data_IF_164387381106
#
_entry.id   IF_164387381106
#
_cell.length_a   1.000
_cell.length_b   1.000
_cell.length_c   1.000
_cell.angle_alpha   90.00
_cell.angle_beta   90.00
_cell.angle_gamma   90.00
#
_symmetry.space_group_name_H-M   'P 1'
#
loop_
_entity.id
_entity.type
_entity.pdbx_description
1 polymer ?
#
# COMPACT_ATOMS: atom_id res chain seq x y z
N UNK A 1 -3.14 20.97 12.86
CA UNK A 1 -2.64 20.77 11.44
C UNK A 1 -2.42 19.50 11.09
N UNK A 2 -2.62 19.49 9.82
CA UNK A 2 -2.53 17.98 8.87
C UNK A 2 -1.22 18.01 8.80
N UNK A 3 -0.96 16.63 8.51
CA UNK A 3 0.29 16.23 8.20
C UNK A 3 0.76 14.89 7.04
N UNK A 4 0.87 15.57 5.92
CA UNK A 4 1.07 14.74 4.60
C UNK A 4 1.93 13.66 4.93
N UNK A 5 2.06 12.44 4.77
CA UNK A 5 3.09 11.24 4.89
C UNK A 5 3.58 10.77 3.44
N UNK A 6 4.62 10.46 2.97
CA UNK A 6 4.62 10.00 2.13
C UNK A 6 4.94 8.45 2.21
N UNK A 7 4.20 7.70 1.38
CA UNK A 7 4.86 6.19 1.70
C UNK A 7 5.26 5.80 0.57
N UNK A 8 6.38 5.14 0.39
CA UNK A 8 6.99 3.70 -0.27
C UNK A 8 6.41 2.87 -0.87
N UNK A 9 6.45 2.30 -1.78
CA UNK A 9 6.01 1.63 -2.84
C UNK A 9 7.13 -0.01 -2.78
N UNK A 10 6.71 -0.68 -2.03
CA UNK A 10 7.44 -2.23 -1.65
C UNK A 10 8.52 -1.69 -1.73
N UNK A 11 9.08 -0.77 -1.34
CA UNK A 11 10.33 -0.42 -0.72
C UNK A 11 11.11 -0.15 -2.22
N UNK A 12 10.33 0.59 -3.09
CA UNK A 12 10.92 0.85 -4.51
C UNK A 12 11.63 2.38 -4.40
N UNK A 13 12.53 2.60 -4.80
CA UNK A 13 12.68 3.94 -5.28
C UNK A 13 14.15 4.02 -6.49
N UNK A 14 13.45 3.88 -7.65
CA UNK A 14 14.14 4.25 -8.47
C UNK A 14 15.25 5.77 -9.10
N UNK A 15 14.70 6.58 -8.03
CA UNK A 15 15.43 7.63 -8.81
C UNK A 15 16.72 7.35 -8.14
N UNK A 16 17.04 6.30 -6.66
CA UNK A 16 18.21 6.54 -6.77
C UNK A 16 19.25 5.59 -7.45
N UNK A 17 18.88 4.96 -8.05
CA UNK A 17 19.58 3.99 -9.26
C UNK A 17 19.87 2.57 -8.82
N UNK A 18 20.70 1.69 -9.54
CA UNK A 18 20.33 0.45 -10.04
C UNK A 18 21.32 -0.40 -8.34
N UNK A 19 21.95 0.60 -8.05
CA UNK A 19 22.43 -0.24 -6.41
C UNK A 19 21.52 0.28 -5.01
N UNK A 20 20.03 0.71 -5.18
CA UNK A 20 19.42 0.50 -4.34
C UNK A 20 18.79 -0.36 -4.13
N UNK A 21 18.96 -0.96 -2.37
CA UNK A 21 18.29 -2.40 -2.18
C UNK A 21 17.08 -2.83 -3.51
N UNK A 22 16.76 -4.06 -3.28
CA UNK A 22 16.27 -4.78 -3.84
C UNK A 22 14.34 -4.42 -3.42
N UNK A 23 13.36 -4.99 -4.34
CA UNK A 23 12.06 -4.61 -3.96
C UNK A 23 11.88 -5.52 -2.85
N UNK A 24 11.18 -5.07 -1.50
CA UNK A 24 10.56 -5.51 -0.42
C UNK A 24 11.76 -6.57 0.30
N UNK A 25 13.29 -5.40 -0.27
CA UNK A 25 14.18 -6.40 0.82
C UNK A 25 14.28 -5.47 2.83
N UNK A 26 14.57 -6.07 3.15
CA UNK A 26 14.69 -5.43 4.81
C UNK A 26 15.65 -4.19 4.88
N UNK A 27 16.63 -4.43 3.80
CA UNK A 27 17.23 -3.01 3.54
C UNK A 27 16.72 -1.93 3.01
N UNK A 28 16.14 -2.08 2.19
CA UNK A 28 15.31 -1.04 0.90
C UNK A 28 13.92 -0.72 2.23
N UNK A 29 13.17 -1.05 3.09
CA UNK A 29 12.60 -0.69 4.09
C UNK A 29 13.36 0.01 5.15
N UNK A 30 14.21 -0.64 5.53
CA UNK A 30 14.91 -0.21 6.71
C UNK A 30 15.57 1.35 5.98
N UNK A 31 16.00 1.20 5.14
CA UNK A 31 16.46 2.92 4.36
C UNK A 31 15.28 3.53 4.52
N UNK A 32 13.85 3.27 4.01
CA UNK A 32 13.01 4.52 3.78
C UNK A 32 12.36 4.93 5.10
N UNK A 33 12.27 3.84 6.24
CA UNK A 33 12.03 4.58 7.22
C UNK A 33 12.96 4.98 8.16
N UNK A 34 14.26 4.81 7.97
CA UNK A 34 15.23 5.72 8.45
C UNK A 34 15.44 7.23 7.75
N UNK A 35 14.88 7.58 6.83
CA UNK A 35 14.77 8.88 6.06
C UNK A 35 13.10 9.55 6.15
N UNK A 36 12.52 8.59 7.72
CA UNK A 36 11.13 9.58 7.66
C UNK A 36 10.08 9.21 7.01
N UNK A 37 10.20 8.13 6.28
CA UNK A 37 9.03 7.79 5.06
C UNK A 37 7.99 6.88 6.10
N UNK A 38 6.87 6.44 5.45
CA UNK A 38 6.24 5.42 5.96
C UNK A 38 6.60 4.33 4.49
N UNK A 39 5.97 3.42 4.60
CA UNK A 39 6.40 1.84 3.82
C UNK A 39 5.01 1.39 3.03
N UNK A 40 4.78 0.72 2.42
CA UNK A 40 3.80 -0.15 2.29
C UNK A 40 4.25 -1.29 1.38
N UNK A 41 3.36 -2.60 2.04
CA UNK A 41 4.27 -3.54 1.98
C UNK A 41 3.32 -5.00 2.28
N UNK A 42 3.80 -6.31 1.73
CA UNK A 42 2.62 -6.74 1.45
C UNK A 42 2.91 -8.50 2.24
N UNK A 43 2.76 -8.87 3.41
CA UNK A 43 2.68 -9.66 4.12
C UNK A 43 2.21 -10.62 3.32
N UNK A 44 2.75 -11.86 3.10
CA UNK A 44 2.87 -13.18 2.38
C UNK A 44 2.90 -14.53 3.25
N UNK A 45 2.10 -15.73 3.53
CA UNK A 45 2.32 -16.91 4.41
C UNK A 45 3.13 -17.65 3.39
N UNK A 46 4.08 -18.18 4.48
CA UNK A 46 4.84 -19.09 4.51
C UNK A 46 4.60 -20.21 5.54
N UNK A 47 5.61 -21.81 5.27
CA UNK A 47 5.16 -23.12 6.19
C UNK A 47 5.04 -22.80 7.43
N UNK A 48 5.79 -21.56 7.68
CA UNK A 48 5.90 -21.96 9.43
C UNK A 48 5.70 -20.58 9.77
N UNK A 49 5.50 -18.92 9.01
CA UNK A 49 5.06 -17.81 9.65
C UNK A 49 4.42 -17.29 8.51
N UNK A 50 4.56 -15.19 8.52
CA UNK A 50 4.70 -14.69 7.07
C UNK A 50 6.15 -14.31 7.17
N UNK A 51 6.19 -13.54 5.67
CA UNK A 51 7.20 -12.99 5.09
C UNK A 51 6.56 -11.81 4.74
N UNK A 52 7.38 -11.03 4.21
CA UNK A 52 7.17 -9.41 3.24
C UNK A 52 7.68 -10.15 1.72
N UNK A 53 6.45 -10.20 1.03
CA UNK A 53 6.67 -10.03 -0.79
C UNK A 53 5.49 -9.77 -1.27
N UNK A 54 5.47 -9.21 -2.46
CA UNK A 54 4.80 -9.12 -3.04
C UNK A 54 4.15 -10.17 -4.05
N UNK A 55 4.85 -10.96 -4.19
CA UNK A 55 4.86 -12.42 -5.54
C UNK A 55 4.46 -13.03 -4.29
N UNK A 56 4.28 -14.00 -4.51
CA UNK A 56 4.28 -15.54 -3.99
C UNK A 56 5.46 -16.73 -4.36
N UNK A 57 6.28 -16.32 -5.50
CA UNK A 57 7.27 -16.83 -6.23
C UNK A 57 8.92 -16.22 -5.58
N UNK A 58 9.73 -16.72 -5.61
CA UNK A 58 11.01 -15.49 -5.49
C UNK A 58 11.59 -15.39 -7.09
N UNK A 59 10.90 -16.28 -7.94
CA UNK A 59 11.29 -15.95 -9.47
C UNK A 59 11.74 -14.86 -10.21
N UNK A 60 10.50 -13.41 -10.35
CA UNK A 60 10.98 -12.37 -10.76
C UNK A 60 12.22 -11.60 -9.75
N UNK A 61 12.35 -12.03 -7.99
CA UNK A 61 12.80 -10.89 -7.60
C UNK A 61 14.51 -11.55 -7.47
N UNK A 62 14.19 -12.71 -7.37
CA UNK A 62 16.19 -13.45 -7.96
C UNK A 62 16.11 -13.27 -9.14
N UNK A 63 15.29 -12.82 -10.16
CA UNK A 63 16.20 -12.85 -11.52
C UNK A 63 15.95 -14.36 -11.84
N UNK A 64 15.38 -15.16 -11.80
CA UNK A 64 15.20 -16.46 -12.06
C UNK A 64 16.19 -17.41 -11.32
N UNK A 65 16.92 -16.73 -10.59
CA UNK A 65 18.06 -17.29 -9.43
C UNK A 65 17.61 -18.47 -8.89
N UNK A 66 16.15 -18.77 -8.45
CA UNK A 66 15.13 -19.20 -7.24
C UNK A 66 13.78 -19.05 -8.23
N UNK A 67 13.06 -20.08 -8.30
CA UNK A 67 12.06 -20.51 -8.47
C UNK A 67 10.88 -20.62 -7.48
N UNK A 68 11.56 -20.67 -6.34
CA UNK A 68 10.79 -21.63 -5.27
C UNK A 68 9.22 -20.62 -4.57
N UNK A 69 8.06 -22.21 -4.53
CA UNK A 69 6.94 -20.90 -4.09
C UNK A 69 6.93 -20.55 -2.56
N UNK A 70 6.52 -19.39 -1.94
CA UNK A 70 6.72 -19.09 -0.45
C UNK A 70 6.07 -19.99 0.38
N UNK A 71 5.07 -20.20 0.10
CA UNK A 71 4.14 -21.06 0.66
C UNK A 71 5.05 -22.73 1.07
N UNK A 72 5.84 -23.25 0.36
CA UNK A 72 6.77 -24.33 0.88
C UNK A 72 7.88 -24.16 1.49
N UNK A 73 8.22 -22.85 1.59
CA UNK A 73 9.02 -22.47 2.40
C UNK A 73 9.46 -21.99 4.04
N UNK A 74 10.44 -22.37 4.75
CA UNK A 74 10.34 -21.73 6.11
C UNK A 74 10.50 -20.22 6.23
N UNK A 75 10.49 -19.42 7.17
CA UNK A 75 10.38 -18.39 7.40
C UNK A 75 12.01 -18.12 7.54
N UNK A 76 13.36 -19.08 8.02
CA UNK A 76 14.29 -19.28 8.27
C UNK A 76 15.18 -19.21 6.76
N UNK A 77 14.17 -20.44 5.61
CA UNK A 77 14.69 -20.73 4.55
C UNK A 77 14.69 -19.29 3.32
N UNK A 78 13.51 -18.53 3.25
CA UNK A 78 13.48 -16.94 2.77
C UNK A 78 14.21 -16.76 3.18
N UNK A 79 14.35 -16.14 4.60
CA UNK A 79 15.42 -14.78 4.76
C UNK A 79 16.83 -15.03 4.79
N UNK A 80 17.48 -16.43 3.76
CA UNK A 80 18.48 -16.57 3.73
C UNK A 80 18.92 -16.54 2.33
N UNK A 81 17.83 -16.46 1.24
CA UNK A 81 17.89 -16.67 -0.03
C UNK A 81 18.63 -15.19 -0.67
N UNK A 82 19.29 -15.30 -1.31
CA UNK A 82 20.06 -13.66 -1.44
C UNK A 82 19.30 -13.29 -2.81
N UNK A 83 18.82 -11.45 -2.86
CA UNK A 83 18.35 -11.17 -3.89
C UNK A 83 19.60 -9.87 -4.61
N UNK A 84 19.21 -9.82 -5.52
CA UNK A 84 20.36 -9.05 -6.28
C UNK A 84 20.83 -7.77 -5.15
N UNK A 85 20.18 -7.29 -4.33
CA UNK A 85 20.88 -6.67 -3.60
C UNK A 85 19.70 -6.81 -2.01
N UNK A 86 20.46 -7.24 -0.73
CA UNK A 86 19.85 -7.41 0.09
C UNK A 86 18.81 -9.12 0.51
N UNK A 87 17.96 -8.81 1.52
CA UNK A 87 17.09 -10.16 1.26
C UNK A 87 15.67 -9.44 1.61
N UNK A 88 15.29 -10.48 1.32
CA UNK A 88 13.66 -10.79 1.80
C UNK A 88 13.52 -10.46 3.37
N UNK A 89 12.37 -9.96 4.45
CA UNK A 89 12.44 -10.22 5.86
C UNK A 89 10.89 -10.97 6.12
N UNK A 90 11.10 -11.42 7.49
CA UNK A 90 10.33 -11.66 8.30
C UNK A 90 9.17 -10.72 8.43
N UNK A 91 7.74 -10.77 8.38
CA UNK A 91 6.65 -9.49 9.33
C UNK A 91 7.52 -9.71 10.56
N UNK A 92 7.73 -9.98 11.76
CA UNK A 92 8.28 -10.19 12.77
C UNK A 92 9.42 -9.11 13.00
N UNK A 93 10.32 -9.17 11.95
CA UNK A 93 11.08 -8.36 11.59
C UNK A 93 11.13 -6.83 11.30
N UNK A 94 9.99 -6.48 10.06
CA UNK A 94 9.71 -5.41 10.06
C UNK A 94 8.82 -4.62 11.20
N UNK A 95 7.86 -5.08 11.61
CA UNK A 95 6.97 -4.71 12.51
C UNK A 95 7.73 -3.69 13.70
N UNK A 96 9.30 -4.76 14.11
CA UNK A 96 10.15 -4.36 14.79
C UNK A 96 10.67 -2.99 14.61
N UNK A 97 11.03 -3.03 13.54
CA UNK A 97 11.35 -1.92 12.98
C UNK A 97 10.95 -0.68 12.54
N UNK A 98 9.32 -0.68 12.20
CA UNK A 98 8.01 0.28 12.05
C UNK A 98 8.06 0.51 13.60
N UNK A 99 8.29 -0.25 14.89
CA UNK A 99 8.06 0.40 15.92
C UNK A 99 8.62 1.64 16.08
N UNK A 100 10.17 1.51 16.20
CA UNK A 100 10.89 2.07 16.33
C UNK A 100 11.39 3.54 15.21
N UNK A 101 10.59 3.14 14.36
CA UNK A 101 10.67 4.57 12.95
C UNK A 101 10.14 5.52 13.70
N UNK A 102 10.21 7.03 13.04
CA UNK A 102 9.44 7.83 13.08
C UNK A 102 7.88 7.97 13.00
N UNK A 103 8.03 7.33 11.36
CA UNK A 103 6.54 7.90 10.28
C UNK A 103 5.55 6.92 11.57
N UNK A 104 4.37 7.64 11.44
CA UNK A 104 3.06 7.05 12.44
C UNK A 104 2.45 6.34 11.27
N UNK A 105 2.10 6.25 10.63
CA UNK A 105 1.60 5.46 9.31
C UNK A 105 2.29 4.38 8.44
N UNK A 106 2.04 3.15 8.39
CA UNK A 106 2.66 2.21 7.32
C UNK A 106 1.78 1.48 6.52
N UNK A 107 1.50 1.40 5.48
CA UNK A 107 0.19 0.48 4.94
C UNK A 107 0.75 -0.68 4.66
N UNK A 108 -0.25 -1.78 5.39
CA UNK A 108 0.01 -3.16 5.35
C UNK A 108 -1.13 -3.55 4.46
N UNK A 109 -0.82 -3.62 3.46
CA UNK A 109 -1.32 -4.70 2.08
C UNK A 109 -2.48 -5.67 2.41
N UNK A 110 -3.42 -6.02 2.60
CA UNK A 110 -3.63 -7.57 2.53
C UNK A 110 -5.09 -7.49 1.39
N UNK A 111 -3.86 -7.86 0.52
CA UNK A 111 -4.40 -8.91 -0.59
C UNK A 111 -5.79 -9.51 -0.23
N UNK A 112 -6.63 -9.17 -1.04
CA UNK A 112 -7.95 -9.85 -1.38
C UNK A 112 -7.84 -12.06 -1.15
N UNK A 113 -6.60 -12.62 -1.84
CA UNK A 113 -6.93 -13.77 -1.78
C UNK A 113 -5.86 -14.46 -0.62
N UNK A 114 -5.27 -13.40 -0.02
CA UNK A 114 -5.01 -13.75 1.28
C UNK A 114 -5.98 -13.39 2.76
N UNK A 115 -7.25 -12.98 2.41
CA UNK A 115 -8.16 -12.71 3.10
C UNK A 115 -8.59 -14.14 3.68
N UNK A 116 -7.90 -14.94 4.15
CA UNK A 116 -8.77 -16.35 4.54
C UNK A 116 -8.68 -16.03 5.98
N UNK A 117 -9.61 -17.22 6.85
CA UNK A 117 -9.46 -17.57 8.23
C UNK A 117 -8.14 -17.71 8.68
N UNK A 118 -7.62 -18.80 7.85
CA UNK A 118 -6.09 -19.13 8.63
C UNK A 118 -5.09 -17.68 8.75
N UNK A 119 -5.29 -17.41 7.61
CA UNK A 119 -4.15 -16.27 7.26
C UNK A 119 -4.08 -15.17 8.18
N UNK A 120 -5.85 -15.03 8.41
CA UNK A 120 -6.19 -13.52 9.62
C UNK A 120 -5.64 -14.55 10.55
N UNK A 121 -5.57 -15.29 11.14
CA UNK A 121 -5.47 -16.28 12.37
C UNK A 121 -3.83 -15.66 12.72
N UNK A 122 -3.00 -16.11 11.85
CA UNK A 122 -1.58 -16.00 11.98
C UNK A 122 -1.32 -14.30 12.15
N UNK A 123 -1.26 -13.84 10.56
CA UNK A 123 -1.44 -12.06 11.29
C UNK A 123 -2.17 -11.87 12.37
N UNK A 124 -2.86 -11.96 12.61
CA UNK A 124 -3.63 -10.95 14.17
C UNK A 124 -2.59 -11.96 15.44
N UNK A 125 -2.21 -12.84 15.40
CA UNK A 125 -1.16 -13.22 16.25
C UNK A 125 0.33 -12.98 16.52
N UNK A 126 0.78 -12.20 15.21
CA UNK A 126 1.58 -11.71 14.37
C UNK A 126 1.71 -10.18 15.31
N UNK A 127 0.74 -9.87 14.66
CA UNK A 127 0.32 -8.50 15.33
C UNK A 127 0.56 -7.86 16.72
N UNK A 128 -0.09 -9.26 17.43
CA UNK A 128 -0.35 -8.99 18.92
C UNK A 128 1.36 -9.00 19.38
N UNK A 129 1.87 -9.77 19.22
CA UNK A 129 3.49 -9.67 19.39
C UNK A 129 4.35 -8.38 19.39
N UNK A 130 3.37 -7.70 18.48
CA UNK A 130 4.42 -6.34 18.43
C UNK A 130 3.21 -4.96 18.77
N UNK A 131 2.61 -4.74 19.79
CA UNK A 131 1.66 -3.87 20.32
C UNK A 131 2.33 -2.82 19.79
N UNK A 132 3.49 -2.40 20.01
CA UNK A 132 4.26 -1.23 19.56
C UNK A 132 3.57 -0.05 18.07
N UNK A 133 3.72 -1.45 17.53
CA UNK A 133 4.05 -1.39 16.10
C UNK A 133 2.26 -0.60 15.54
N UNK A 134 1.64 -1.78 16.38
CA UNK A 134 -0.07 -1.25 15.92
C UNK A 134 -0.56 -0.13 15.55
N UNK A 135 -0.08 0.92 16.75
CA UNK A 135 -0.34 2.34 16.43
C UNK A 135 0.06 2.91 15.05
N UNK A 136 0.72 2.40 14.41
CA UNK A 136 1.82 3.17 13.50
C UNK A 136 1.14 2.20 11.90
N UNK A 137 0.59 1.21 11.94
CA UNK A 137 -0.29 0.70 10.83
C UNK A 137 -1.65 0.86 10.58
N UNK A 138 -1.76 0.80 9.28
CA UNK A 138 -3.14 0.88 8.73
C UNK A 138 -2.73 -0.30 7.74
N UNK A 139 -4.36 -0.99 8.02
CA UNK A 139 -4.22 -2.33 7.50
C UNK A 139 -5.68 -2.24 5.92
N UNK A 140 -5.14 -2.00 5.02
CA UNK A 140 -5.86 -1.26 3.66
C UNK A 140 -6.38 -2.53 2.97
N UNK A 141 -7.52 -2.53 1.98
CA UNK A 141 -7.72 -3.51 0.66
C UNK A 141 -8.79 -4.64 1.74
N UNK A 142 -8.95 -4.45 2.74
CA UNK A 142 -10.04 -5.36 3.87
C UNK A 142 -11.32 -5.10 3.34
N UNK A 143 -11.65 -6.31 2.64
CA UNK A 143 -13.63 -6.67 2.66
C UNK A 143 -13.85 -6.34 3.88
N UNK A 144 -15.58 -6.38 3.70
CA UNK A 144 -16.39 -5.14 5.09
C UNK A 144 -16.05 -6.83 6.26
N UNK A 145 -16.13 -8.16 5.75
CA UNK A 145 -16.02 -9.48 6.45
C UNK A 145 -14.86 -9.51 7.27
N UNK A 146 -13.49 -8.83 6.47
CA UNK A 146 -12.47 -9.14 6.92
C UNK A 146 -12.03 -7.95 8.22
N UNK A 147 -12.83 -6.77 7.83
CA UNK A 147 -12.76 -5.73 8.63
C UNK A 147 -13.63 -6.11 9.65
N UNK A 148 -14.26 -6.24 9.86
CA UNK A 148 -15.28 -7.12 11.19
C UNK A 148 -14.76 -7.63 12.05
N UNK A 149 -14.01 -9.23 11.71
CA UNK A 149 -13.41 -9.99 11.87
C UNK A 149 -11.97 -9.02 12.88
N UNK A 150 -11.48 -8.70 11.92
CA UNK A 150 -10.03 -7.03 12.42
C UNK A 150 -9.88 -6.63 13.73
N UNK A 151 -11.57 -5.92 13.14
CA UNK A 151 -11.93 -4.89 14.51
C UNK A 151 -12.35 -5.66 15.55
N UNK A 152 -12.84 -6.41 15.88
CA UNK A 152 -13.10 -7.91 16.42
C UNK A 152 -12.08 -7.70 17.50
N UNK A 153 -10.57 -8.53 16.87
CA UNK A 153 -9.72 -8.93 17.58
C UNK A 153 -8.54 -7.73 17.93
N UNK A 154 -8.55 -6.87 17.29
CA UNK A 154 -7.40 -5.70 17.31
C UNK A 154 -8.28 -4.44 17.33
N UNK A 155 -8.75 -4.10 18.03
CA UNK A 155 -9.69 -2.75 18.20
C UNK A 155 -8.91 -1.59 17.98
N UNK A 156 -7.47 -1.48 17.71
CA UNK A 156 -6.96 -0.23 17.53
C UNK A 156 -6.35 -0.34 16.52
N UNK A 157 -6.60 -1.15 15.98
CA UNK A 157 -6.21 -1.42 14.60
C UNK A 157 -6.45 -0.49 13.52
N UNK A 158 -5.73 0.42 12.95
CA UNK A 158 -6.40 1.25 11.90
C UNK A 158 -7.01 0.74 10.46
N UNK A 159 -7.97 0.47 9.53
CA UNK A 159 -8.68 -0.37 8.98
C UNK A 159 -8.97 0.27 7.85
N UNK A 160 -8.59 0.34 6.44
CA UNK A 160 -9.21 1.18 5.10
C UNK A 160 -9.58 0.18 4.06
N UNK A 161 -11.09 0.46 3.58
CA UNK A 161 -11.15 -0.55 2.29
C UNK A 161 -10.55 0.09 1.09
N UNK A 162 -10.37 -0.50 0.08
CA UNK A 162 -9.73 -0.04 -1.23
C UNK A 162 -11.44 0.63 -1.76
N UNK A 163 -11.15 1.77 -2.26
CA UNK A 163 -11.90 2.78 -2.88
C UNK A 163 -12.03 3.22 -4.28
N UNK A 164 -12.58 2.69 -5.23
CA UNK A 164 -12.39 3.04 -6.34
C UNK A 164 -13.52 3.57 -7.25
N UNK A 165 -13.70 4.03 -8.34
CA UNK A 165 -14.39 4.52 -9.05
C UNK A 165 -15.41 3.31 -9.14
N UNK A 166 -16.55 3.47 -9.80
CA UNK A 166 -17.74 2.50 -9.79
C UNK A 166 -17.16 1.73 -11.07
N UNK A 167 -17.04 2.62 -12.43
CA UNK A 167 -16.62 1.79 -13.17
C UNK A 167 -15.66 1.10 -13.41
N UNK A 168 -14.09 1.26 -12.66
CA UNK A 168 -13.31 0.54 -11.97
C UNK A 168 -13.48 -0.86 -11.00
N UNK A 169 -14.58 -0.95 -10.42
CA UNK A 169 -15.22 -2.24 -9.73
C UNK A 169 -15.72 -3.07 -10.56
N UNK A 170 -16.54 -2.64 -11.56
CA UNK A 170 -17.33 -3.51 -12.66
C UNK A 170 -15.79 -3.55 -13.39
N UNK A 171 -14.64 -3.27 -13.80
CA UNK A 171 -13.72 -4.27 -14.39
C UNK A 171 -12.94 -4.81 -13.62
N UNK A 172 -12.73 -4.97 -12.57
CA UNK A 172 -11.22 -5.14 -11.89
C UNK A 172 -11.77 -6.55 -10.68
N UNK A 173 -13.11 -5.63 -10.12
CA UNK A 173 -13.51 -6.23 -8.37
C UNK A 173 -12.75 -8.18 -8.98
N UNK A 174 -13.25 -8.76 -9.89
CA UNK A 174 -12.84 -10.17 -9.81
C UNK A 174 -11.39 -10.41 -9.88
N UNK A 175 -10.42 -9.56 -10.25
CA UNK A 175 -9.04 -9.56 -10.17
C UNK A 175 -8.71 -9.42 -8.73
N UNK A 176 -9.04 -8.18 -8.28
CA UNK A 176 -8.76 -7.91 -6.57
C UNK A 176 -9.71 -9.03 -5.60
N UNK A 177 -10.24 -10.08 -6.30
CA UNK A 177 -10.59 -10.89 -5.01
C UNK A 177 -12.46 -10.53 -4.30
N UNK A 178 -12.80 -9.06 -4.96
CA UNK A 178 -13.82 -8.74 -4.21
C UNK A 178 -13.44 -7.15 -3.26
N UNK A 179 -12.16 -6.98 -3.55
CA UNK A 179 -11.99 -6.10 -1.99
C UNK A 179 -12.09 -4.27 -2.55
N UNK A 180 -12.74 -4.42 -3.86
CA UNK A 180 -13.00 -2.85 -4.40
C UNK A 180 -14.49 -2.36 -3.90
N UNK A 181 -14.23 -1.20 -3.34
CA UNK A 181 -15.63 -0.39 -2.47
C UNK A 181 -16.16 0.77 -2.87
N UNK A 182 -17.08 0.90 -3.21
CA UNK A 182 -17.66 2.10 -4.01
C UNK A 182 -17.42 2.98 -2.47
N UNK A 183 -17.54 4.45 -3.04
CA UNK A 183 -17.29 5.68 -1.88
C UNK A 183 -18.19 5.84 -1.06
N UNK A 184 -19.29 5.07 -1.27
CA UNK A 184 -21.01 5.43 -0.79
C UNK A 184 -20.42 4.24 0.28
N UNK A 185 -20.32 3.37 0.06
CA UNK A 185 -20.01 2.08 0.53
C UNK A 185 -19.25 2.27 2.31
N UNK A 186 -18.46 2.92 1.50
CA UNK A 186 -16.87 3.28 2.58
C UNK A 186 -17.54 4.28 3.48
N UNK A 187 -18.20 5.16 3.22
CA UNK A 187 -18.75 6.40 3.82
C UNK A 187 -19.47 5.57 4.81
N UNK A 188 -20.73 4.70 4.42
CA UNK A 188 -21.72 4.27 4.92
C UNK A 188 -21.47 3.36 6.18
N UNK A 189 -19.96 2.63 6.71
CA UNK A 189 -19.33 1.59 7.39
C UNK A 189 -18.40 2.63 8.01
N UNK A 190 -18.33 4.18 7.51
CA UNK A 190 -16.75 4.30 8.62
C UNK A 190 -17.25 5.23 9.93
N UNK A 191 -18.10 4.93 10.70
CA UNK A 191 -18.37 5.30 12.47
C UNK A 191 -17.78 3.61 12.99
N UNK A 192 -18.31 2.40 12.29
CA UNK A 192 -18.16 1.31 12.85
C UNK A 192 -16.70 0.45 12.18
N UNK A 193 -15.96 0.50 11.06
CA UNK A 193 -15.34 -0.46 10.53
C UNK A 193 -13.43 0.39 10.38
N UNK A 194 -13.84 1.91 10.03
CA UNK A 194 -12.74 2.17 9.10
C UNK A 194 -12.45 3.58 9.35
N UNK A 195 -11.31 3.73 9.32
CA UNK A 195 -10.66 5.14 10.11
C UNK A 195 -9.78 5.84 8.64
N UNK A 196 -9.60 5.12 7.97
CA UNK A 196 -9.06 5.16 6.69
C UNK A 196 -10.10 5.02 5.63
N UNK A 197 -9.68 5.68 3.96
CA UNK A 197 -9.91 4.99 2.86
C UNK A 197 -8.85 5.17 2.17
N UNK A 198 -8.40 4.02 1.62
CA UNK A 198 -7.35 3.93 0.33
C UNK A 198 -7.97 4.41 -1.12
N UNK A 199 -7.62 5.30 -1.94
CA UNK A 199 -8.33 5.67 -3.16
C UNK A 199 -7.53 5.13 -4.36
N UNK A 200 -7.64 4.39 -5.28
CA UNK A 200 -7.39 3.95 -6.03
C UNK A 200 -8.36 4.64 -7.52
N UNK A 201 -7.27 5.58 -8.37
CA UNK A 201 -8.21 5.75 -9.78
C UNK A 201 -7.50 5.06 -10.97
N UNK A 202 -6.91 4.05 -10.57
CA UNK A 202 -6.42 3.34 -11.80
C UNK A 202 -6.37 4.07 -12.91
N UNK A 203 -6.84 4.15 -13.63
CA UNK A 203 -7.27 4.97 -14.54
C UNK A 203 -7.64 5.81 -14.96
N UNK A 204 -7.71 6.59 -16.55
CA UNK A 204 -8.86 7.67 -16.70
C UNK A 204 -10.25 7.11 -17.78
N UNK A 205 -9.94 5.95 -18.08
CA UNK A 205 -11.45 5.46 -19.10
C UNK A 205 -12.25 5.26 -18.16
N UNK A 206 -13.31 6.45 -19.02
CA UNK A 206 -14.82 5.63 -18.12
C UNK A 206 -15.62 5.02 -18.98
N UNK A 207 -16.70 5.15 -19.07
CA UNK A 207 -17.86 4.40 -19.52
C UNK A 207 -18.05 5.30 -20.76
N UNK A 208 -18.19 4.10 -21.84
CA UNK A 208 -18.78 5.03 -23.54
C UNK A 208 -17.63 5.76 -23.40
N UNK A 209 -16.31 5.86 -23.21
CA UNK A 209 -15.15 6.62 -24.27
C UNK A 209 -14.57 8.09 -23.33
N UNK A 210 -15.41 8.31 -22.21
CA UNK A 210 -15.85 9.18 -21.47
C UNK A 210 -14.37 9.20 -20.28
N UNK A 211 -14.02 10.31 -19.79
CA UNK A 211 -12.94 10.48 -19.05
C UNK A 211 -13.80 10.17 -17.75
N UNK A 212 -13.00 9.23 -16.68
CA UNK A 212 -13.47 9.68 -14.95
C UNK A 212 -11.87 10.06 -14.19
N UNK A 213 -12.78 10.39 -13.22
CA UNK A 213 -11.79 10.80 -11.99
C UNK A 213 -12.31 10.65 -10.62
N UNK A 214 -11.39 10.18 -9.96
CA UNK A 214 -11.55 9.77 -8.56
C UNK A 214 -11.04 11.43 -7.65
N UNK A 215 -9.65 11.26 -7.85
CA UNK A 215 -9.36 11.84 -6.93
C UNK A 215 -9.81 13.49 -7.35
N UNK A 216 -10.61 13.96 -6.54
CA UNK A 216 -11.48 14.69 -6.90
C UNK A 216 -11.73 15.53 -5.61
N UNK A 217 -12.10 17.44 -5.39
CA UNK A 217 -12.58 17.71 -4.61
C UNK A 217 -13.90 17.36 -4.03
N UNK A 218 -15.00 16.95 -4.90
CA UNK A 218 -15.85 16.63 -3.80
C UNK A 218 -15.29 14.83 -3.60
N UNK A 219 -14.87 13.84 -3.66
CA UNK A 219 -14.48 12.90 -3.05
C UNK A 219 -13.96 13.15 -1.88
N UNK A 220 -12.98 13.78 -2.06
CA UNK A 220 -12.32 14.50 -0.62
C UNK A 220 -13.02 15.02 0.32
N UNK A 221 -13.80 15.84 -0.11
CA UNK A 221 -15.30 16.24 1.27
C UNK A 221 -16.15 15.18 1.45
N UNK A 222 -16.26 14.33 0.92
CA UNK A 222 -16.88 12.97 1.30
C UNK A 222 -16.38 11.85 1.82
N UNK A 223 -15.16 11.87 1.60
CA UNK A 223 -14.05 10.96 2.73
C UNK A 223 -14.16 11.91 4.16
N UNK A 224 -13.74 12.87 3.96
CA UNK A 224 -13.95 14.25 5.12
C UNK A 224 -14.39 14.40 6.41
N UNK A 225 -16.07 14.51 5.67
CA UNK A 225 -17.34 14.70 6.37
C UNK A 225 -17.91 13.82 6.79
N UNK A 226 -16.90 12.12 6.23
CA UNK A 226 -17.24 11.35 7.03
C UNK A 226 -16.71 10.88 8.40
N UNK A 227 -15.38 11.99 8.58
CA UNK A 227 -14.38 11.68 9.62
C UNK A 227 -13.26 10.85 9.00
N UNK A 228 -12.95 10.35 7.81
CA UNK A 228 -12.31 9.33 7.33
C UNK A 228 -10.50 10.16 6.71
N UNK A 229 -9.49 9.69 7.04
CA UNK A 229 -8.22 9.61 6.38
C UNK A 229 -7.77 8.90 5.09
N UNK A 230 -7.20 10.37 4.46
CA UNK A 230 -7.48 9.65 2.90
C UNK A 230 -5.87 9.42 2.66
N UNK A 231 -5.72 7.92 2.95
CA UNK A 231 -4.46 7.55 1.59
C UNK A 231 -5.30 7.12 0.45
N UNK A 232 -3.79 7.31 -0.37
CA UNK A 232 -4.14 6.84 -2.31
C UNK A 232 -2.82 6.78 -2.90
N UNK A 233 -2.82 6.07 -4.17
CA UNK A 233 -1.28 5.69 -4.80
C UNK A 233 -1.38 6.95 -6.13
N UNK A 234 -0.14 7.30 -6.04
CA UNK A 234 -0.05 8.13 -7.51
C UNK A 234 -0.44 7.22 -8.62
N UNK A 235 0.01 8.12 -9.75
CA UNK A 235 -0.63 7.11 -11.00
C UNK A 235 0.57 6.04 -11.45
N UNK A 236 1.56 6.08 -11.06
CA UNK A 236 2.59 5.70 -11.71
C UNK A 236 2.28 4.15 -11.46
N UNK A 237 1.71 4.14 -9.74
CA UNK A 237 1.68 2.56 -9.08
C UNK A 237 1.43 1.37 -10.18
N UNK A 238 0.36 1.42 -10.52
CA UNK A 238 0.01 0.30 -11.99
C UNK A 238 0.78 -0.12 -12.48
N UNK A 239 1.97 0.62 -13.12
CA UNK A 239 3.05 0.38 -13.99
C UNK A 239 3.72 -0.06 -13.44
N UNK A 240 3.75 -0.49 -12.41
CA UNK A 240 5.25 -0.98 -11.92
C UNK A 240 4.77 -2.97 -11.96
N UNK A 241 5.65 -3.44 -12.21
CA UNK A 241 5.58 -4.96 -12.37
C UNK A 241 6.25 -5.66 -10.71
N UNK A 242 4.91 -6.72 -11.53
CA UNK A 242 3.66 -7.13 -11.98
C UNK A 242 2.14 -5.75 -11.43
N UNK A 243 1.88 -5.43 -12.26
CA UNK A 243 0.63 -4.87 -12.54
C UNK A 243 -0.19 -5.64 -11.79
N UNK A 244 -1.49 -5.05 -11.69
CA UNK A 244 -3.03 -6.10 -11.47
C UNK A 244 -3.22 -6.88 -12.58
N UNK A 245 -3.29 -6.24 -13.77
CA UNK A 245 -3.66 -7.60 -14.61
C UNK A 245 -2.50 -6.87 -16.10
N UNK A 246 -1.52 -7.12 -15.62
CA UNK A 246 -0.16 -6.97 -16.43
C UNK A 246 0.17 -5.75 -16.73
N UNK A 247 0.37 -5.30 -15.48
CA UNK A 247 0.96 -3.06 -16.09
C UNK A 247 0.34 -2.58 -16.80
N UNK A 248 -1.23 -1.93 -15.56
CA UNK A 248 -2.33 -1.52 -16.32
C UNK A 248 -1.41 0.39 -16.13
N UNK A 249 -1.38 1.21 -17.76
CA UNK A 249 -1.12 1.90 -17.67
C UNK A 249 -2.10 3.20 -17.31
N UNK A 250 -1.87 4.34 -16.25
CA UNK A 250 -2.31 5.50 -16.00
C UNK A 250 -2.03 6.55 -17.10
N UNK A 251 -2.80 6.91 -18.29
CA UNK A 251 -2.42 8.41 -18.72
C UNK A 251 -0.90 9.60 -18.11
N UNK A 252 -1.27 9.62 -16.97
CA UNK A 252 -0.56 10.48 -16.08
C UNK A 252 0.64 10.12 -15.60
N UNK A 253 1.11 8.84 -15.51
CA UNK A 253 1.97 8.04 -15.20
C UNK A 253 3.64 8.65 -15.85
N UNK A 254 3.67 8.69 -17.02
CA UNK A 254 4.69 8.74 -17.69
C UNK A 254 4.57 10.24 -18.61
N UNK A 255 5.18 11.05 -19.13
CA UNK A 255 6.80 10.87 -18.82
C UNK A 255 6.88 11.44 -17.42
N UNK A 256 7.68 11.49 -16.47
CA UNK A 256 8.15 12.10 -15.30
C UNK A 256 7.27 13.19 -15.09
N UNK A 257 7.42 14.28 -15.79
CA UNK A 257 7.51 15.89 -15.55
C UNK A 257 5.53 15.77 -15.59
N UNK A 258 5.23 14.92 -16.38
CA UNK A 258 3.82 14.56 -16.49
C UNK A 258 2.90 14.19 -14.76
N UNK A 259 3.59 13.12 -14.62
CA UNK A 259 3.47 12.87 -13.15
C UNK A 259 3.85 13.58 -12.36
N UNK A 260 4.34 14.14 -12.22
CA UNK A 260 5.08 15.44 -10.98
C UNK A 260 4.28 16.28 -10.87
N UNK A 261 3.53 17.16 -11.95
CA UNK A 261 2.68 17.63 -12.51
C UNK A 261 1.24 17.04 -12.00
N UNK A 262 1.01 15.76 -12.02
CA UNK A 262 -0.32 15.39 -11.36
C UNK A 262 0.18 15.09 -9.70
N UNK A 263 0.63 14.93 -9.24
CA UNK A 263 1.37 14.73 -8.09
C UNK A 263 1.42 15.78 -7.24
N UNK A 264 1.55 17.19 -7.67
CA UNK A 264 1.13 18.46 -7.19
C UNK A 264 -0.40 18.60 -7.16
N UNK A 265 -1.22 18.10 -8.29
CA UNK A 265 -2.34 18.63 -8.02
C UNK A 265 -2.94 17.51 -7.06
N UNK A 266 -3.13 16.47 -7.25
CA UNK A 266 -3.15 15.73 -5.66
C UNK A 266 -2.51 16.41 -4.23
N UNK A 267 -1.50 17.32 -4.20
CA UNK A 267 -0.89 17.35 -3.15
C UNK A 267 -2.09 18.68 -2.83
N UNK A 268 -2.38 19.33 -3.41
CA UNK A 268 -3.28 20.28 -3.39
C UNK A 268 -4.98 20.06 -2.62
N UNK A 269 -5.12 18.83 -3.10
CA UNK A 269 -6.80 18.10 -2.79
C UNK A 269 -6.60 17.75 -1.38
N UNK A 270 -4.60 17.90 -0.69
CA UNK A 270 -4.42 17.67 1.05
C UNK A 270 -5.03 16.18 1.11
N UNK A 271 -4.35 15.38 0.91
CA UNK A 271 -4.25 14.09 1.61
C UNK A 271 -3.55 13.64 2.32
N UNK A 272 -3.98 12.86 3.55
CA UNK A 272 -3.26 12.35 4.68
C UNK A 272 -2.05 11.43 4.37
N UNK A 273 -1.87 10.73 3.49
CA UNK A 273 -1.03 10.27 3.16
C UNK A 273 -0.90 10.11 1.24
N UNK A 274 0.14 9.80 0.69
CA UNK A 274 0.46 8.98 -0.73
C UNK A 274 1.64 8.13 -0.47
N UNK A 275 0.91 7.05 -1.70
CA UNK A 275 1.86 5.59 -1.90
C UNK A 275 2.36 6.10 -3.30
N UNK A 276 3.57 6.05 -3.24
CA UNK A 276 4.59 6.59 -4.53
C UNK A 276 5.84 5.66 -4.95
N UNK A 277 6.51 5.51 -6.08
CA UNK A 277 7.80 5.30 -6.60
C UNK A 277 8.74 6.20 -6.36
N UNK A 278 8.03 7.83 -6.35
CA UNK A 278 9.29 8.62 -6.30
C UNK A 278 8.79 9.64 -5.06
N UNK A 279 9.94 9.02 -3.56
CA UNK A 279 9.01 9.36 -2.76
C UNK A 279 10.06 10.47 -2.06
N UNK A 280 11.12 11.05 -2.65
CA UNK A 280 11.86 11.89 -2.29
C UNK A 280 11.60 13.58 -3.40
N UNK A 281 11.34 12.55 -4.46
CA UNK A 281 10.62 13.81 -5.62
C UNK A 281 8.41 14.33 -5.00
N UNK A 282 8.13 13.57 -4.49
CA UNK A 282 6.74 13.72 -3.56
C UNK A 282 6.69 14.63 -1.97
N UNK A 283 7.93 14.02 -1.45
CA UNK A 283 8.52 14.91 -0.50
C UNK A 283 8.68 16.24 -0.79
N UNK A 284 9.60 16.78 -1.97
CA UNK A 284 10.05 18.11 -2.48
C UNK A 284 8.78 18.79 -2.95
N UNK A 285 7.89 18.63 -3.77
CA UNK A 285 6.89 18.55 -4.29
C UNK A 285 5.34 19.23 -3.05
N UNK A 286 5.62 18.51 -1.98
CA UNK A 286 5.11 18.80 -0.62
C UNK A 286 5.57 19.80 0.31
N UNK A 287 6.55 20.00 0.25
CA UNK A 287 7.29 21.09 0.96
C UNK A 287 7.12 22.59 0.42
N UNK A 288 7.16 22.22 -1.26
CA UNK A 288 7.32 23.49 -2.03
C UNK A 288 5.20 23.61 -1.85
N UNK A 289 4.56 23.17 -1.51
CA UNK A 289 2.90 23.16 -1.60
C UNK A 289 2.64 23.82 -0.15
N UNK A 290 3.56 23.46 0.85
CA UNK A 290 3.08 23.80 1.94
C UNK A 290 3.74 25.42 2.34
N UNK A 291 4.31 25.53 1.26
CA UNK A 291 5.29 27.02 1.52
C UNK A 291 4.30 28.11 1.21
N UNK A 292 3.72 27.35 0.38
CA UNK A 292 2.83 28.33 -0.86
C UNK A 292 0.79 28.67 -0.10
N UNK A 293 0.84 28.07 0.75
CA UNK A 293 -0.24 27.55 1.58
C UNK A 293 -0.66 28.78 2.86
#
# INVERSE_FOLDING_TARGET
RRWMLVLTHRGLDPDLGADFPSESSFEAFTNHLSRGYGIEFDPCPVANGIVVSHDKTLGRLTKGADERQLATMTQEEVIQVPLPSGRLCTLDELLEEIAKAPAQVNALHLKGDRQTPEFLEALILCLKRHPSAIPKLMVFDVRRETAEYLRKSLPELALAPSVAHDYDIQRYNTATHGTLTALSTAVADSETLYRWVWLDEWDLAGPQGSTKRLYTPDTFKACRDAGLKIGLVTPELHGTSPGLLGGEAHPEASPLSTLLSRIEQILHLDPDAICTDHPDQAQALYQKTKQHS
#
